data_IF_835360802831
#
_entry.id   IF_835360802831
#
_cell.length_a   1.000
_cell.length_b   1.000
_cell.length_c   1.000
_cell.angle_alpha   90.00
_cell.angle_beta   90.00
_cell.angle_gamma   90.00
#
_symmetry.space_group_name_H-M   'P 1'
#
loop_
_entity.id
_entity.type
_entity.pdbx_description
1 polymer ?
#
# COMPACT_ATOMS: atom_id res chain seq x y z
N UNK A 1 -7.79 -31.10 8.95
CA UNK A 1 -6.71 -29.74 9.22
C UNK A 1 -7.42 -28.59 8.70
N UNK A 2 -7.44 -27.71 9.85
CA UNK A 2 -7.74 -26.39 9.69
C UNK A 2 -6.44 -25.77 8.55
N UNK A 3 -6.37 -25.49 7.31
CA UNK A 3 -5.26 -24.53 6.67
C UNK A 3 -5.78 -23.19 7.59
N UNK A 4 -4.76 -23.27 8.35
CA UNK A 4 -4.47 -21.81 8.89
C UNK A 4 -4.47 -20.91 7.65
N UNK A 5 -5.07 -20.34 7.48
CA UNK A 5 -5.45 -19.27 6.57
C UNK A 5 -4.24 -17.42 6.91
N UNK A 6 -3.12 -18.05 6.20
CA UNK A 6 -2.31 -17.08 6.83
C UNK A 6 -3.13 -15.12 6.26
N UNK A 7 -3.10 -14.65 7.57
CA UNK A 7 -3.40 -13.11 7.70
C UNK A 7 -2.98 -12.17 6.23
N UNK A 8 -4.05 -11.69 5.99
CA UNK A 8 -3.66 -11.21 4.64
C UNK A 8 -3.35 -9.10 5.25
N UNK A 9 -2.47 -9.24 4.29
CA UNK A 9 -1.62 -7.99 5.46
C UNK A 9 -1.21 -6.91 4.29
N UNK A 10 -1.70 -5.56 4.41
CA UNK A 10 -2.19 -4.68 3.37
C UNK A 10 -0.62 -3.86 3.84
N UNK A 11 0.69 -3.38 3.20
CA UNK A 11 1.44 -2.39 2.83
C UNK A 11 1.45 -1.29 1.77
N UNK A 12 1.80 -0.06 2.88
CA UNK A 12 1.55 0.88 2.39
C UNK A 12 2.42 2.22 1.90
N UNK A 13 2.18 3.41 1.66
CA UNK A 13 3.12 4.76 2.52
C UNK A 13 2.81 5.65 1.49
N UNK A 14 3.15 7.17 2.43
CA UNK A 14 3.03 8.15 1.07
C UNK A 14 4.23 8.39 0.31
N UNK A 15 5.84 7.93 0.79
CA UNK A 15 6.73 8.30 0.25
C UNK A 15 6.87 7.40 -1.70
N UNK A 16 5.76 6.52 -1.68
CA UNK A 16 5.87 5.51 -3.22
C UNK A 16 6.37 4.07 -2.96
N UNK A 17 5.42 3.67 -3.83
CA UNK A 17 5.70 1.98 -4.27
C UNK A 17 6.82 1.70 -4.37
N UNK A 18 8.08 2.48 -4.58
CA UNK A 18 9.77 2.21 -4.47
C UNK A 18 10.08 2.26 -3.86
N UNK A 19 9.63 2.92 -2.25
CA UNK A 19 10.86 3.41 -0.94
C UNK A 19 11.25 2.26 -0.54
N UNK A 20 12.10 2.56 0.11
CA UNK A 20 13.19 1.47 0.91
C UNK A 20 12.15 1.12 1.87
N UNK A 21 11.70 2.04 2.65
CA UNK A 21 11.18 1.92 3.95
C UNK A 21 9.58 0.79 3.77
N UNK A 22 9.38 0.70 2.32
CA UNK A 22 8.14 -0.02 2.22
C UNK A 22 8.61 -1.94 1.63
N UNK A 23 10.09 -1.46 1.12
CA UNK A 23 10.21 -3.09 1.08
C UNK A 23 11.30 -3.74 2.33
N UNK A 24 12.05 -2.92 3.03
CA UNK A 24 12.21 -3.42 4.52
C UNK A 24 10.80 -3.64 5.23
N UNK A 25 10.02 -3.54 5.40
CA UNK A 25 8.16 -3.77 5.71
C UNK A 25 8.29 -4.72 5.22
N UNK A 26 8.04 -5.12 3.79
CA UNK A 26 7.85 -6.43 3.32
C UNK A 26 8.66 -7.74 3.82
N UNK A 27 10.25 -7.39 3.97
CA UNK A 27 11.00 -8.63 4.25
C UNK A 27 10.97 -8.78 5.73
N UNK A 28 10.84 -8.02 6.73
CA UNK A 28 10.62 -7.59 8.23
C UNK A 28 9.46 -8.81 8.33
N UNK A 29 8.25 -8.68 7.73
CA UNK A 29 7.29 -9.03 7.37
C UNK A 29 7.17 -10.96 6.51
N UNK A 30 8.23 -10.78 6.18
CA UNK A 30 8.11 -12.54 5.25
C UNK A 30 8.08 -13.54 6.24
N UNK A 31 6.79 -13.89 5.62
CA UNK A 31 6.57 -15.66 6.42
C UNK A 31 5.25 -15.37 7.57
N UNK A 32 4.78 -14.15 7.86
CA UNK A 32 3.83 -14.10 9.03
C UNK A 32 2.59 -13.49 8.35
N UNK A 33 2.26 -13.63 7.28
CA UNK A 33 1.29 -13.27 6.19
C UNK A 33 1.13 -13.61 4.93
N UNK A 34 0.00 -13.38 4.27
CA UNK A 34 -0.09 -13.30 2.52
C UNK A 34 0.51 -11.07 2.91
N UNK A 35 1.38 -10.89 1.84
CA UNK A 35 1.37 -9.71 2.20
C UNK A 35 1.21 -8.78 0.39
N UNK A 36 0.52 -7.93 0.39
CA UNK A 36 0.11 -7.07 -0.96
C UNK A 36 0.76 -5.93 -0.27
N UNK A 37 1.49 -5.39 -1.52
CA UNK A 37 1.64 -3.64 -1.32
C UNK A 37 1.20 -3.02 -2.27
N UNK A 38 0.48 -2.08 -1.77
CA UNK A 38 -0.30 -1.09 -2.44
C UNK A 38 0.16 0.46 -2.16
N UNK A 39 0.68 1.00 -2.98
CA UNK A 39 1.28 2.30 -3.01
C UNK A 39 1.25 3.70 -3.67
N UNK A 40 1.40 4.58 -4.03
CA UNK A 40 1.47 6.02 -4.78
C UNK A 40 2.40 5.34 -6.04
N UNK A 41 2.56 5.80 -6.91
CA UNK A 41 3.66 5.44 -7.90
C UNK A 41 4.49 6.21 -7.54
N UNK A 42 4.61 7.09 -7.20
CA UNK A 42 5.82 8.55 -6.50
C UNK A 42 5.07 9.29 -5.55
N UNK A 43 6.34 9.51 -4.81
CA UNK A 43 6.29 10.50 -3.95
C UNK A 43 5.42 11.72 -3.60
N UNK A 44 4.32 11.83 -2.97
CA UNK A 44 3.29 13.11 -3.19
C UNK A 44 3.79 13.93 -1.94
N UNK A 45 5.04 14.80 -1.69
CA UNK A 45 5.55 15.54 -0.48
C UNK A 45 4.36 17.02 -1.48
N UNK A 46 3.20 17.26 -0.68
CA UNK A 46 2.82 18.73 -0.41
C UNK A 46 2.23 18.79 -1.89
N UNK A 47 1.04 18.07 -1.78
CA UNK A 47 -0.46 18.34 -2.61
C UNK A 47 -1.62 17.90 -1.58
N UNK A 48 -1.39 18.70 0.03
CA UNK A 48 -2.70 18.95 0.44
C UNK A 48 -3.69 19.50 -0.68
N UNK A 49 -4.76 19.22 -0.64
CA UNK A 49 -6.02 19.36 -1.49
C UNK A 49 -6.15 19.03 -3.19
N UNK A 50 -5.80 17.81 -3.65
CA UNK A 50 -6.72 17.38 -4.47
C UNK A 50 -6.96 16.33 -4.25
N UNK A 51 -8.35 15.99 -3.91
CA UNK A 51 -9.26 14.56 -4.16
C UNK A 51 -9.42 14.94 -5.71
N UNK A 52 -9.11 13.50 -6.80
CA UNK A 52 -9.01 13.67 -7.65
C UNK A 52 -10.70 13.04 -7.82
N UNK A 53 -11.34 14.31 -7.96
CA UNK A 53 -12.74 13.79 -8.40
C UNK A 53 -13.28 13.75 -9.74
N UNK A 54 -12.73 13.61 -10.49
CA UNK A 54 -13.31 13.82 -11.73
C UNK A 54 -12.34 12.97 -13.01
N UNK A 55 -10.94 11.83 -12.23
CA UNK A 55 -10.46 10.98 -12.93
C UNK A 55 -10.64 9.82 -12.53
N UNK A 56 -10.55 8.60 -12.98
CA UNK A 56 -10.56 6.90 -12.80
C UNK A 56 -9.07 7.23 -11.96
N UNK A 57 -8.71 6.75 -11.15
CA UNK A 57 -7.76 6.28 -10.73
C UNK A 57 -7.08 5.26 -11.26
N UNK A 58 -6.28 4.85 -11.62
CA UNK A 58 -5.26 3.94 -12.30
C UNK A 58 -4.70 3.02 -11.77
N UNK A 59 -3.77 2.09 -11.35
CA UNK A 59 -3.11 1.22 -10.76
C UNK A 59 -2.49 0.81 -11.94
N UNK A 60 -1.18 0.35 -11.93
CA UNK A 60 -0.07 -0.81 -12.04
C UNK A 60 0.16 -1.51 -11.92
N UNK A 61 0.10 -3.01 -11.93
CA UNK A 61 0.59 -4.52 -11.42
C UNK A 61 2.24 -4.42 -10.89
N UNK A 62 3.27 -4.23 -10.75
CA UNK A 62 4.35 -4.10 -11.23
C UNK A 62 4.74 -5.53 -10.28
N UNK A 63 4.08 -6.78 -9.86
CA UNK A 63 4.93 -8.26 -9.78
C UNK A 63 3.57 -8.66 -9.15
N UNK A 64 3.62 -10.22 -8.67
CA UNK A 64 2.16 -10.65 -8.21
C UNK A 64 1.30 -10.15 -6.98
N UNK A 65 2.08 -9.22 -6.03
CA UNK A 65 1.36 -8.58 -5.05
C UNK A 65 2.20 -7.37 -5.09
N UNK A 66 2.49 -6.89 -5.66
CA UNK A 66 2.93 -4.86 -5.94
C UNK A 66 2.02 -4.22 -6.98
N UNK A 67 1.58 -3.08 -6.34
CA UNK A 67 0.96 -2.47 -7.18
C UNK A 67 1.37 -1.02 -6.77
N UNK A 68 1.53 -0.06 -7.82
CA UNK A 68 1.94 1.49 -8.04
C UNK A 68 0.01 2.14 -8.20
N UNK A 69 -0.27 3.40 -7.18
CA UNK A 69 -1.42 3.71 -7.67
C UNK A 69 -1.00 5.12 -8.88
N UNK A 70 -1.57 5.35 -9.44
CA UNK A 70 -1.15 6.88 -9.94
C UNK A 70 -2.88 7.84 -9.33
N UNK A 71 -2.08 7.86 -7.78
CA UNK A 71 -3.28 8.68 -6.96
C UNK A 71 -2.40 9.05 -5.63
N UNK A 72 -3.09 9.61 -4.70
CA UNK A 72 -2.79 9.54 -3.27
C UNK A 72 -2.99 8.25 -2.49
N UNK A 73 -2.38 8.75 -1.37
CA UNK A 73 -1.92 7.56 -0.27
C UNK A 73 -3.68 6.93 0.03
N UNK A 74 -4.58 7.87 -0.23
CA UNK A 74 -6.25 7.27 0.38
C UNK A 74 -6.59 7.02 -0.92
N UNK A 75 -6.04 7.12 -2.22
CA UNK A 75 -6.90 6.39 -3.38
C UNK A 75 -6.07 5.17 -3.75
N UNK A 76 -4.42 4.93 -2.83
CA UNK A 76 -4.30 3.56 -2.95
C UNK A 76 -4.86 3.03 -2.02
N UNK A 77 -5.33 2.79 -0.79
CA UNK A 77 -5.69 2.27 0.56
C UNK A 77 -7.13 2.08 -0.11
N UNK A 78 -8.10 2.90 -0.91
CA UNK A 78 -9.30 2.24 -1.46
C UNK A 78 -8.95 1.92 -2.48
N UNK A 79 -8.30 1.73 -3.07
CA UNK A 79 -8.39 0.60 -4.60
C UNK A 79 -7.89 -0.54 -3.95
N UNK A 80 -6.66 -0.80 -2.58
CA UNK A 80 -6.42 -2.10 -2.11
C UNK A 80 -7.70 -2.55 -1.23
N UNK A 81 -8.18 -1.90 -1.25
CA UNK A 81 -9.95 -2.15 -0.20
C UNK A 81 -10.58 -3.24 -1.09
N UNK A 82 -10.98 -2.21 -1.91
CA UNK A 82 -12.26 -2.41 -2.88
C UNK A 82 -11.75 -3.13 -4.57
N UNK A 83 -10.60 -3.26 -4.95
CA UNK A 83 -10.39 -3.76 -5.71
C UNK A 83 -9.52 -4.17 -6.44
N UNK A 84 -8.04 -4.47 -5.44
CA UNK A 84 -7.02 -5.07 -5.44
C UNK A 84 -6.84 -6.40 -4.14
N UNK A 85 -7.46 -6.70 -3.56
CA UNK A 85 -7.34 -7.65 -1.81
C UNK A 85 -8.61 -7.89 -2.77
N UNK A 86 -8.46 -9.67 -2.18
CA UNK A 86 -9.64 -10.95 -2.54
C UNK A 86 -10.09 -11.00 -1.47
N UNK A 87 -9.74 -10.37 -0.06
CA UNK A 87 -10.10 -10.44 1.17
C UNK A 87 -9.85 -9.40 2.19
N UNK A 88 -10.82 -8.58 3.14
CA UNK A 88 -10.29 -7.59 3.80
C UNK A 88 -8.90 -7.88 4.48
N UNK A 89 -8.12 -7.16 4.64
CA UNK A 89 -6.68 -7.40 5.35
C UNK A 89 -7.16 -7.40 6.93
N UNK A 90 -6.51 -8.29 7.37
CA UNK A 90 -6.58 -8.42 8.65
C UNK A 90 -5.32 -7.20 9.82
N UNK A 91 -4.48 -7.32 9.12
CA UNK A 91 -3.60 -6.05 9.13
C UNK A 91 -3.33 -4.68 8.02
N UNK A 92 -3.15 -3.34 8.67
CA UNK A 92 -2.33 -2.82 7.29
C UNK A 92 -1.21 -1.71 7.95
N UNK A 93 -0.63 -1.75 7.17
CA UNK A 93 1.06 -1.00 8.07
C UNK A 93 1.14 -0.32 7.05
N UNK A 94 1.52 1.22 7.38
CA UNK A 94 2.15 2.18 6.82
C UNK A 94 3.35 3.15 7.00
N UNK A 95 4.42 2.93 6.05
CA UNK A 95 5.83 3.33 6.52
C UNK A 95 7.00 2.51 5.42
N UNK A 96 7.74 2.17 6.03
CA UNK A 96 9.00 3.49 7.22
C UNK A 96 9.21 4.17 6.49
N UNK A 97 8.36 5.84 6.68
CA UNK A 97 9.00 7.22 6.29
C UNK A 97 9.85 7.13 6.89
N UNK A 98 10.90 8.43 5.58
CA UNK A 98 12.00 8.30 5.51
C UNK A 98 11.82 10.13 6.51
N UNK A 99 11.45 10.15 7.74
CA UNK A 99 11.18 11.36 8.52
C UNK A 99 9.96 10.95 9.83
N UNK A 100 10.86 11.59 10.72
CA UNK A 100 9.25 11.32 11.93
C UNK A 100 8.25 12.33 11.61
N UNK A 101 7.12 11.38 11.62
CA UNK A 101 6.01 12.38 11.70
C UNK A 101 5.79 12.94 13.02
N UNK A 102 6.35 13.85 12.82
CA UNK A 102 6.18 15.08 14.37
C UNK A 102 5.19 15.96 14.46
N UNK A 103 4.35 16.03 15.45
CA UNK A 103 3.20 16.89 15.60
C UNK A 103 3.25 17.36 17.08
#
# INVERSE_FOLDING_TARGET
>A
MSVLNKPSILLTNDDGVDAEGLETLRVALGGLGEITVVAPREHMSATSHAISLYQPVRYDQLGESRYAVHGTPVDAVILALNRILTRPPALVLSGINQGGNLG
#
